data_IF_866489097416
#
_entry.id   IF_866489097416
#
_cell.length_a   1.000
_cell.length_b   1.000
_cell.length_c   1.000
_cell.angle_alpha   90.00
_cell.angle_beta   90.00
_cell.angle_gamma   90.00
#
_symmetry.space_group_name_H-M   'P 1'
#
loop_
_entity.id
_entity.type
_entity.pdbx_description
1 polymer ?
#
# COMPACT_ATOMS: atom_id res chain seq x y z
N UNK A 1 16.35 48.37 -29.33
CA UNK A 1 15.40 47.72 -28.35
C UNK A 1 15.12 46.60 -28.94
N UNK A 2 15.75 45.78 -29.12
CA UNK A 2 15.97 44.27 -29.68
C UNK A 2 14.95 43.68 -29.26
N UNK A 3 13.92 43.16 -30.17
CA UNK A 3 12.75 42.39 -29.31
C UNK A 3 13.30 40.80 -29.42
N UNK A 4 14.09 40.43 -29.89
CA UNK A 4 15.00 39.47 -30.17
C UNK A 4 15.95 38.74 -28.45
N UNK A 5 16.11 40.00 -27.52
CA UNK A 5 16.59 40.03 -26.47
C UNK A 5 15.33 39.60 -24.85
N UNK A 6 13.97 40.26 -25.51
CA UNK A 6 13.26 40.03 -24.92
C UNK A 6 12.48 38.87 -25.21
N UNK A 7 12.24 38.34 -26.25
CA UNK A 7 11.86 36.69 -26.75
C UNK A 7 12.79 36.05 -25.98
N UNK A 8 13.95 36.02 -26.06
CA UNK A 8 15.45 34.82 -25.71
C UNK A 8 15.28 35.16 -24.19
N UNK A 9 14.92 36.36 -23.24
CA UNK A 9 14.38 36.24 -22.34
C UNK A 9 13.15 35.51 -21.46
N UNK A 10 12.27 35.81 -22.43
CA UNK A 10 10.78 35.42 -21.93
C UNK A 10 10.97 33.44 -21.84
N UNK A 11 11.68 33.16 -22.75
CA UNK A 11 11.90 31.87 -23.30
C UNK A 11 12.66 31.07 -22.08
N UNK A 12 13.49 31.75 -21.77
CA UNK A 12 14.70 31.28 -20.40
C UNK A 12 13.79 31.37 -19.40
N UNK A 13 12.69 32.38 -19.03
CA UNK A 13 11.72 32.74 -17.68
C UNK A 13 10.54 31.70 -17.75
N UNK A 14 9.80 31.32 -19.15
CA UNK A 14 9.32 30.15 -19.43
C UNK A 14 9.69 28.73 -18.96
N UNK A 15 10.85 28.35 -19.21
CA UNK A 15 11.81 27.22 -19.12
C UNK A 15 12.14 26.93 -17.34
N UNK A 16 11.50 28.02 -17.17
CA UNK A 16 11.77 28.15 -15.66
C UNK A 16 10.15 27.99 -14.38
N UNK A 17 9.12 27.74 -15.61
CA UNK A 17 7.56 27.88 -15.34
C UNK A 17 7.10 26.07 -15.52
N UNK A 18 8.39 25.22 -16.22
CA UNK A 18 7.34 23.64 -16.32
C UNK A 18 8.69 23.04 -15.41
N UNK A 19 9.32 23.16 -14.83
CA UNK A 19 10.48 22.40 -14.25
C UNK A 19 10.27 22.16 -12.90
N UNK A 20 10.12 23.47 -12.07
CA UNK A 20 9.71 23.17 -10.54
C UNK A 20 8.80 22.21 -9.78
N UNK A 21 7.49 22.51 -10.87
CA UNK A 21 6.54 21.46 -9.95
C UNK A 21 7.03 19.46 -10.58
N UNK A 22 7.17 19.57 -11.51
CA UNK A 22 7.96 17.81 -12.01
C UNK A 22 9.15 17.53 -10.95
N UNK A 23 10.15 18.66 -10.54
CA UNK A 23 10.95 17.82 -9.79
C UNK A 23 10.33 17.60 -8.07
N UNK A 24 9.80 18.97 -7.98
CA UNK A 24 8.78 18.79 -6.35
C UNK A 24 7.95 17.47 -6.37
N UNK A 25 7.52 16.87 -7.26
CA UNK A 25 6.55 15.96 -7.45
C UNK A 25 7.41 14.51 -7.66
N UNK A 26 8.54 14.57 -8.13
CA UNK A 26 9.49 13.62 -7.78
C UNK A 26 9.62 13.41 -6.49
N UNK A 27 10.51 14.55 -6.10
CA UNK A 27 10.73 14.37 -4.71
C UNK A 27 9.68 14.37 -3.60
N UNK A 28 8.64 14.51 -3.62
CA UNK A 28 7.64 13.92 -3.15
C UNK A 28 7.21 12.76 -3.01
N UNK A 29 7.30 12.15 -4.16
CA UNK A 29 6.74 10.71 -4.76
C UNK A 29 8.03 9.81 -3.69
N UNK A 30 9.31 10.15 -3.79
CA UNK A 30 10.50 9.37 -3.05
C UNK A 30 9.79 9.63 -1.53
N UNK A 31 9.55 10.31 -1.32
CA UNK A 31 9.22 11.39 0.03
C UNK A 31 7.97 9.78 0.66
N UNK A 32 7.46 9.84 -0.55
CA UNK A 32 5.78 8.97 -0.18
C UNK A 32 6.18 7.96 0.36
N UNK A 33 7.19 6.85 -0.51
CA UNK A 33 7.92 5.99 -0.91
C UNK A 33 8.44 5.48 0.28
N UNK A 34 9.02 6.07 0.95
CA UNK A 34 9.88 6.67 2.33
C UNK A 34 11.53 5.19 1.68
N UNK A 35 11.60 5.26 0.57
CA UNK A 35 12.97 4.25 0.06
C UNK A 35 13.95 5.47 -0.19
N UNK A 36 14.91 5.57 0.04
CA UNK A 36 16.09 6.43 -0.51
C UNK A 36 16.69 5.75 -1.78
N UNK A 37 16.24 4.91 -1.85
CA UNK A 37 17.23 4.10 -3.06
C UNK A 37 16.23 4.15 -4.29
N UNK A 38 14.90 5.29 -4.62
CA UNK A 38 14.07 5.31 -5.65
C UNK A 38 15.11 6.25 -6.47
N UNK A 39 15.73 5.54 -7.93
CA UNK A 39 16.29 6.50 -8.73
C UNK A 39 15.00 7.87 -9.49
N UNK A 40 15.56 8.67 -9.43
CA UNK A 40 14.82 9.84 -9.51
C UNK A 40 14.13 9.73 -11.36
N UNK A 41 14.87 8.64 -12.51
CA UNK A 41 14.07 8.74 -13.48
C UNK A 41 12.90 7.83 -13.27
N UNK A 42 13.41 6.31 -12.82
CA UNK A 42 12.18 5.77 -12.29
C UNK A 42 11.24 6.21 -11.35
N UNK A 43 11.01 7.42 -10.91
CA UNK A 43 9.39 8.22 -10.21
C UNK A 43 9.06 8.97 -11.29
N UNK A 44 10.10 9.79 -11.92
CA UNK A 44 9.63 10.37 -12.94
C UNK A 44 9.00 9.65 -14.38
N UNK A 45 9.36 8.43 -14.58
CA UNK A 45 8.66 7.68 -15.48
C UNK A 45 7.07 7.48 -14.78
N UNK A 46 7.39 6.90 -13.82
CA UNK A 46 5.58 6.37 -13.27
C UNK A 46 4.77 7.90 -13.33
N UNK A 47 5.04 8.95 -12.80
CA UNK A 47 4.74 10.50 -13.17
C UNK A 47 4.29 10.53 -14.18
N UNK A 48 5.03 10.49 -15.37
CA UNK A 48 4.94 10.43 -16.63
C UNK A 48 4.12 9.60 -17.39
N UNK A 49 4.01 8.21 -16.97
CA UNK A 49 2.76 7.69 -17.06
C UNK A 49 1.50 8.12 -16.45
N UNK A 50 1.27 8.78 -15.70
CA UNK A 50 -0.11 8.67 -15.28
C UNK A 50 -0.23 10.43 -15.15
N UNK A 51 0.34 10.92 -16.21
CA UNK A 51 0.29 12.50 -16.46
C UNK A 51 0.46 13.49 -15.41
N UNK A 52 1.47 13.11 -14.39
CA UNK A 52 1.89 13.69 -13.65
C UNK A 52 0.93 14.21 -12.05
N UNK A 53 0.14 12.91 -12.23
CA UNK A 53 -0.58 12.93 -10.87
C UNK A 53 0.38 11.51 -10.14
N UNK A 54 0.09 12.20 -8.71
CA UNK A 54 1.64 11.67 -7.33
C UNK A 54 0.93 10.97 -7.06
N UNK A 55 -0.86 10.60 -6.98
CA UNK A 55 -1.77 9.38 -6.10
C UNK A 55 -1.61 8.39 -7.22
N UNK A 56 -1.81 8.83 -8.35
CA UNK A 56 -2.02 7.74 -9.46
C UNK A 56 -0.53 6.66 -9.53
N UNK A 57 0.31 8.04 -9.95
CA UNK A 57 2.06 7.28 -9.95
C UNK A 57 2.46 6.21 -8.71
N UNK A 58 2.03 6.71 -7.61
CA UNK A 58 2.14 5.85 -6.69
C UNK A 58 1.38 4.63 -6.48
N UNK A 59 0.51 4.33 -6.94
CA UNK A 59 -0.68 3.14 -7.38
C UNK A 59 0.38 2.74 -8.14
N UNK A 60 0.44 3.03 -9.20
CA UNK A 60 1.06 2.63 -10.67
C UNK A 60 2.81 2.19 -9.96
N UNK A 61 3.36 2.48 -9.72
CA UNK A 61 4.68 2.05 -8.09
C UNK A 61 4.17 0.99 -7.64
N UNK A 62 3.19 0.83 -7.08
CA UNK A 62 3.01 -0.46 -6.28
C UNK A 62 2.33 -1.75 -7.38
N UNK A 63 1.77 -1.32 -8.32
CA UNK A 63 1.24 -2.40 -8.89
C UNK A 63 2.05 -2.81 -10.15
N UNK A 64 2.96 -1.96 -10.67
CA UNK A 64 3.87 -2.00 -11.39
C UNK A 64 5.22 -2.08 -11.33
N UNK A 65 5.82 -1.99 -10.26
CA UNK A 65 7.45 -1.20 -9.62
C UNK A 65 8.41 -2.47 -10.04
N UNK A 66 8.35 -3.40 -10.69
CA UNK A 66 9.26 -4.19 -11.36
C UNK A 66 9.21 -4.72 -13.03
N UNK A 67 8.48 -3.67 -13.80
CA UNK A 67 8.53 -3.80 -15.19
C UNK A 67 9.40 -3.61 -16.23
N UNK A 68 10.55 -2.59 -15.63
CA UNK A 68 11.30 -2.01 -16.89
C UNK A 68 12.57 -1.50 -15.95
N UNK A 69 14.15 -2.08 -15.82
CA UNK A 69 14.49 -2.78 -16.87
C UNK A 69 15.85 -3.08 -16.48
N UNK A 70 16.05 -4.52 -16.80
CA UNK A 70 17.88 -5.01 -16.59
C UNK A 70 18.57 -5.36 -15.53
N UNK A 71 18.92 -6.48 -15.09
CA UNK A 71 20.26 -7.18 -15.03
C UNK A 71 20.45 -7.38 -13.01
N UNK A 72 20.03 -8.85 -13.30
CA UNK A 72 21.29 -9.66 -11.83
C UNK A 72 20.73 -9.59 -10.47
N UNK A 73 19.61 -9.58 -10.00
CA UNK A 73 18.93 -10.26 -8.51
C UNK A 73 17.54 -10.24 -9.31
N UNK A 74 17.80 -11.66 -9.29
CA UNK A 74 15.99 -11.85 -9.51
C UNK A 74 15.15 -12.41 -8.14
N UNK A 75 14.28 -11.48 -8.47
CA UNK A 75 12.74 -11.59 -7.99
C UNK A 75 11.65 -11.19 -8.47
N UNK A 76 11.48 -12.17 -9.14
CA UNK A 76 9.70 -11.99 -9.89
C UNK A 76 8.69 -11.68 -9.18
N UNK A 77 9.24 -10.54 -8.02
CA UNK A 77 8.50 -11.00 -6.61
C UNK A 77 7.55 -9.23 -6.37
N UNK A 78 6.03 -9.31 -6.19
CA UNK A 78 5.39 -7.69 -6.34
C UNK A 78 6.13 -7.51 -5.47
N UNK A 79 6.51 -5.93 -5.36
CA UNK A 79 6.68 -4.97 -4.95
C UNK A 79 6.60 -4.88 -3.44
N UNK A 80 5.39 -4.82 -2.53
CA UNK A 80 4.43 -5.06 -2.02
C UNK A 80 3.37 -6.22 -1.45
N UNK A 81 4.03 -7.07 -1.25
CA UNK A 81 3.09 -8.30 -0.95
C UNK A 81 2.80 -8.87 0.55
N UNK A 82 1.76 -9.53 0.68
CA UNK A 82 1.18 -10.40 2.17
C UNK A 82 0.93 -11.96 1.51
N UNK A 83 1.94 -12.55 2.48
CA UNK A 83 1.14 -14.20 2.45
C UNK A 83 0.40 -14.51 3.75
N UNK A 84 -0.41 -14.67 3.91
CA UNK A 84 -1.16 -15.75 5.00
C UNK A 84 -0.19 -16.85 5.15
N UNK A 85 0.47 -17.03 6.14
CA UNK A 85 1.08 -18.05 7.31
C UNK A 85 0.62 -19.12 7.87
N UNK A 86 -0.60 -18.39 8.55
CA UNK A 86 -1.55 -19.36 9.12
C UNK A 86 -2.70 -18.32 9.82
N UNK A 87 -3.57 -18.74 10.00
CA UNK A 87 -5.29 -18.55 10.98
C UNK A 87 -5.07 -19.08 12.13
N UNK A 88 -4.90 -17.93 13.23
CA UNK A 88 -4.34 -18.20 14.73
C UNK A 88 -5.79 -18.42 15.53
N UNK A 89 -6.39 -17.83 15.42
CA UNK A 89 -7.71 -17.99 16.44
C UNK A 89 -9.12 -17.93 15.44
N UNK A 90 -9.83 -18.71 15.59
CA UNK A 90 -11.08 -18.66 15.27
C UNK A 90 -10.84 -19.24 13.74
N UNK A 91 -10.16 -20.81 13.50
CA UNK A 91 -10.26 -21.39 12.03
C UNK A 91 -11.58 -21.76 11.52
N UNK A 92 -11.38 -22.72 10.54
CA UNK A 92 -12.61 -22.89 9.98
C UNK A 92 -13.50 -23.80 10.67
N UNK A 93 -14.80 -23.32 10.62
CA UNK A 93 -15.84 -24.06 11.82
C UNK A 93 -15.72 -23.73 13.36
N UNK A 94 -15.09 -23.05 13.28
CA UNK A 94 -15.26 -22.24 14.80
C UNK A 94 -16.20 -21.44 15.34
N UNK A 95 -16.93 -21.57 16.40
CA UNK A 95 -17.99 -20.98 16.65
C UNK A 95 -18.05 -20.03 17.66
N UNK A 96 -18.23 -19.25 17.60
CA UNK A 96 -18.50 -17.65 18.37
C UNK A 96 -19.65 -17.18 19.56
N UNK A 97 -20.27 -17.40 20.69
CA UNK A 97 -21.10 -17.31 21.38
C UNK A 97 -21.42 -15.81 21.06
N UNK A 98 -23.40 -15.31 21.25
CA UNK A 98 -23.23 -14.61 21.10
C UNK A 98 -22.91 -13.37 21.76
N UNK A 99 -22.38 -11.96 21.17
CA UNK A 99 -22.27 -10.70 22.02
C UNK A 99 -20.91 -10.97 22.85
N UNK A 100 -20.37 -11.93 22.30
CA UNK A 100 -18.64 -11.29 22.76
C UNK A 100 -17.41 -11.08 22.05
N UNK A 101 -16.99 -10.70 23.02
CA UNK A 101 -15.20 -10.14 22.34
C UNK A 101 -14.46 -11.03 22.51
N UNK A 102 -13.93 -11.21 21.09
CA UNK A 102 -12.82 -11.54 21.35
C UNK A 102 -11.58 -10.90 20.09
N UNK A 103 -10.60 -11.58 20.11
CA UNK A 103 -9.38 -11.43 18.88
C UNK A 103 -9.20 -12.51 18.28
N UNK A 104 -8.77 -11.69 16.64
CA UNK A 104 -8.86 -12.23 15.48
C UNK A 104 -7.71 -12.32 14.93
N UNK A 105 -6.65 -13.04 15.01
CA UNK A 105 -5.27 -13.41 14.98
C UNK A 105 -4.66 -13.93 13.76
N UNK A 106 -4.20 -13.21 12.66
CA UNK A 106 -3.66 -13.98 11.48
C UNK A 106 -2.11 -13.88 11.58
N UNK A 107 -1.45 -14.77 11.07
CA UNK A 107 0.05 -14.93 11.19
C UNK A 107 0.20 -14.32 9.64
N UNK A 108 1.52 -13.83 9.25
CA UNK A 108 1.50 -13.13 8.17
C UNK A 108 3.06 -12.82 7.86
N UNK A 109 3.35 -13.26 6.38
CA UNK A 109 4.99 -12.82 6.18
C UNK A 109 5.05 -11.26 4.60
N UNK A 110 6.12 -10.89 5.11
CA UNK A 110 5.97 -10.25 3.89
C UNK A 110 6.94 -10.82 2.76
N UNK A 111 5.76 -11.11 1.58
CA UNK A 111 6.93 -12.30 0.75
C UNK A 111 6.96 -11.17 -0.08
N UNK A 112 6.91 -9.82 -0.81
CA UNK A 112 7.39 -8.95 -1.33
C UNK A 112 8.86 -8.39 -1.37
N UNK A 113 9.08 -7.58 -2.91
CA UNK A 113 10.36 -7.46 -2.99
C UNK A 113 11.06 -6.11 -1.82
N UNK A 114 10.36 -5.05 -1.04
CA UNK A 114 10.11 -4.38 -0.35
C UNK A 114 9.25 -3.91 0.88
N UNK A 115 10.22 -2.98 2.38
CA UNK A 115 9.17 -2.77 3.31
C UNK A 115 7.80 -2.60 2.79
N UNK A 116 6.82 -3.01 3.69
CA UNK A 116 5.73 -2.53 4.17
C UNK A 116 5.62 -0.99 4.19
N UNK A 117 5.27 0.23 3.81
CA UNK A 117 4.98 1.61 3.84
C UNK A 117 5.22 1.94 5.71
N UNK A 118 5.67 2.96 6.00
CA UNK A 118 5.11 3.28 7.53
C UNK A 118 4.19 3.60 6.93
N UNK A 119 2.81 3.28 8.64
CA UNK A 119 1.41 3.98 8.45
C UNK A 119 0.90 2.95 7.85
N UNK A 120 1.01 1.59 7.30
CA UNK A 120 0.43 0.25 6.48
C UNK A 120 -0.52 -0.33 8.03
N UNK A 121 -1.94 -0.35 7.42
CA UNK A 121 -2.70 -0.91 8.13
C UNK A 121 -4.18 -1.95 7.86
N UNK A 122 -4.43 -3.20 8.63
CA UNK A 122 -5.23 -3.90 7.99
C UNK A 122 -6.41 -2.97 8.18
N UNK A 123 -7.15 -3.24 6.96
CA UNK A 123 -8.73 -2.48 6.67
C UNK A 123 -9.24 -3.25 6.22
N UNK A 124 -10.78 -2.72 7.11
CA UNK A 124 -11.96 -3.53 6.45
C UNK A 124 -12.41 -3.39 5.44
N UNK A 125 -13.18 -4.47 4.45
CA UNK A 125 -13.39 -4.07 3.10
C UNK A 125 -14.74 -4.53 3.10
N UNK A 126 -15.31 -5.53 3.21
CA UNK A 126 -17.17 -6.49 3.22
C UNK A 126 -17.26 -7.11 4.24
N UNK A 127 -18.49 -7.50 4.33
CA UNK A 127 -19.06 -8.36 5.22
C UNK A 127 -19.40 -7.95 6.59
N UNK A 128 -19.39 -8.33 7.47
CA UNK A 128 -20.20 -7.80 8.92
C UNK A 128 -19.10 -7.36 9.42
N UNK A 129 -19.22 -5.85 9.76
CA UNK A 129 -18.40 -4.86 10.63
C UNK A 129 -18.01 -5.29 12.00
N UNK A 130 -17.92 -6.96 12.14
CA UNK A 130 -17.53 -6.97 13.81
C UNK A 130 -16.41 -6.14 14.71
N UNK A 131 -15.78 -5.25 14.50
CA UNK A 131 -14.70 -4.52 14.98
C UNK A 131 -15.67 -3.08 15.26
N UNK A 132 -15.21 -2.36 15.85
CA UNK A 132 -15.42 -0.76 15.67
C UNK A 132 -14.60 -0.03 15.03
N UNK A 133 -13.47 -0.27 14.86
CA UNK A 133 -12.38 0.04 13.87
C UNK A 133 -12.14 -0.65 12.52
N UNK A 134 -12.01 0.31 11.69
CA UNK A 134 -12.21 0.29 10.49
C UNK A 134 -10.59 0.18 9.48
N UNK A 135 -9.90 0.35 10.24
CA UNK A 135 -8.38 0.08 10.21
C UNK A 135 -7.43 0.51 10.75
N UNK A 136 -6.86 -0.81 11.26
CA UNK A 136 -6.14 -1.11 12.74
C UNK A 136 -4.15 -1.01 11.59
N UNK A 137 -4.08 -0.51 12.95
CA UNK A 137 -2.28 0.07 12.09
C UNK A 137 -1.60 -1.38 12.29
N UNK A 138 -0.34 -1.76 11.54
CA UNK A 138 0.09 -2.87 11.52
C UNK A 138 1.89 -2.23 11.13
N UNK A 139 2.65 -3.32 11.85
CA UNK A 139 3.97 -3.04 11.83
C UNK A 139 4.51 -3.08 10.22
N UNK A 140 5.82 -2.24 10.21
CA UNK A 140 6.62 -2.21 8.78
C UNK A 140 7.09 -3.38 8.79
N UNK A 141 6.66 -4.85 7.95
CA UNK A 141 7.30 -5.75 7.31
C UNK A 141 8.45 -5.50 6.54
N UNK A 142 10.23 -5.94 6.92
CA UNK A 142 10.42 -6.07 5.59
C UNK A 142 10.32 -6.95 4.93
N UNK A 143 11.35 -7.37 3.92
CA UNK A 143 11.14 -8.69 2.91
C UNK A 143 11.54 -9.80 4.07
N UNK A 144 10.79 -10.89 3.69
CA UNK A 144 10.83 -12.09 4.78
C UNK A 144 10.62 -12.32 6.22
N UNK A 145 9.99 -10.58 6.66
CA UNK A 145 9.74 -10.51 7.87
C UNK A 145 8.30 -11.14 7.94
N UNK A 146 7.53 -12.16 9.50
CA UNK A 146 6.59 -12.15 9.85
C UNK A 146 6.12 -11.66 10.83
N UNK A 147 5.06 -11.30 11.29
CA UNK A 147 4.21 -10.90 12.52
C UNK A 147 2.98 -11.26 12.59
N UNK A 148 2.15 -11.03 13.43
CA UNK A 148 0.77 -11.73 13.64
C UNK A 148 0.05 -10.11 13.50
N UNK A 149 -1.27 -10.28 12.66
CA UNK A 149 -2.31 -8.97 12.60
C UNK A 149 -2.97 -9.72 13.50
N UNK A 150 -3.47 -8.55 14.40
CA UNK A 150 -4.74 -9.00 15.62
C UNK A 150 -5.69 -7.82 15.41
N UNK A 151 -6.56 -8.42 15.29
CA UNK A 151 -7.91 -7.49 15.40
C UNK A 151 -8.82 -7.81 16.37
N UNK A 152 -9.23 -6.80 17.62
CA UNK A 152 -10.38 -6.62 18.26
C UNK A 152 -11.83 -6.80 17.55
N UNK A 153 -12.78 -8.01 18.06
CA UNK A 153 -13.74 -8.29 17.39
C UNK A 153 -15.28 -7.98 18.38
N UNK A 154 -16.51 -7.93 17.88
CA UNK A 154 -17.51 -8.19 19.04
C UNK A 154 -18.79 -9.65 17.93
N UNK A 155 -19.10 -10.43 18.58
CA UNK A 155 -20.14 -11.27 18.04
C UNK A 155 -21.02 -10.76 17.50
N UNK A 156 -22.08 -10.88 17.07
CA UNK A 156 -23.44 -10.30 16.79
C UNK A 156 -24.33 -10.97 17.70
N UNK A 157 -26.18 -10.30 18.37
CA UNK A 157 -26.64 -10.95 18.92
C UNK A 157 -27.52 -11.86 18.68
N UNK A 158 -27.49 -12.12 17.82
CA UNK A 158 -27.88 -13.11 16.40
C UNK A 158 -27.50 -14.26 16.03
N UNK A 159 -28.16 -15.82 16.39
CA UNK A 159 -26.96 -16.57 16.22
C UNK A 159 -27.22 -16.25 14.46
N UNK A 160 -25.89 -17.24 13.45
CA UNK A 160 -25.98 -16.81 12.06
C UNK A 160 -24.52 -17.09 11.60
N UNK A 161 -23.96 -17.03 10.21
CA UNK A 161 -23.21 -17.55 9.73
C UNK A 161 -22.22 -15.80 9.53
N UNK A 162 -21.60 -15.58 10.44
CA UNK A 162 -20.63 -13.95 9.98
C UNK A 162 -19.57 -14.61 9.37
N UNK A 163 -19.66 -13.77 8.21
CA UNK A 163 -18.38 -13.15 7.54
C UNK A 163 -17.59 -11.70 7.41
N UNK A 164 -16.15 -11.71 7.88
CA UNK A 164 -15.76 -10.39 8.02
C UNK A 164 -14.46 -10.70 6.94
N UNK A 165 -14.42 -9.63 5.88
CA UNK A 165 -13.12 -9.39 5.11
C UNK A 165 -11.99 -8.18 5.25
N UNK A 166 -11.06 -8.31 5.41
CA UNK A 166 -10.09 -7.36 5.66
C UNK A 166 -8.83 -7.91 4.72
N UNK A 167 -8.45 -6.48 4.38
CA UNK A 167 -6.78 -6.25 3.30
C UNK A 167 -5.88 -5.15 3.80
N UNK A 168 -4.73 -5.49 3.28
CA UNK A 168 -3.74 -4.43 4.05
C UNK A 168 -3.91 -3.48 2.57
N UNK A 169 -3.94 -1.90 3.83
CA UNK A 169 -3.51 -0.70 2.81
C UNK A 169 -2.41 -0.50 2.67
N UNK A 170 -2.15 0.41 1.95
CA UNK A 170 -0.86 1.53 2.25
C UNK A 170 -1.32 2.51 2.88
N UNK A 171 -0.28 3.59 3.66
CA UNK A 171 -1.31 5.08 4.03
C UNK A 171 -1.91 5.66 3.08
N UNK A 172 -1.85 5.32 1.86
CA UNK A 172 -2.48 6.24 0.91
C UNK A 172 -3.75 5.61 0.28
N UNK A 173 -3.94 4.83 1.51
CA UNK A 173 -5.14 3.88 1.23
C UNK A 173 -5.28 2.92 -0.19
N UNK A 174 -3.87 2.51 -0.79
CA UNK A 174 -3.74 1.60 -2.02
C UNK A 174 -3.79 0.50 -0.94
N UNK A 175 -4.77 -0.65 -1.64
CA UNK A 175 -4.53 -2.12 -1.12
C UNK A 175 -3.36 -3.17 -1.59
N UNK A 176 -2.85 -4.02 -1.10
CA UNK A 176 -2.21 -4.71 -1.31
C UNK A 176 -2.03 -6.09 -0.74
N UNK A 177 -0.97 -7.13 -1.17
CA UNK A 177 -0.94 -8.67 -0.97
C UNK A 177 -2.14 -9.71 -0.99
N UNK A 178 -2.34 -9.43 -2.37
CA UNK A 178 -3.10 -10.38 -3.81
C UNK A 178 -4.20 -10.72 -2.55
N UNK A 179 -4.41 -11.39 -1.31
CA UNK A 179 -5.48 -12.04 -1.10
C UNK A 179 -5.57 -11.06 0.18
N UNK A 180 -7.53 -11.23 0.27
CA UNK A 180 -7.46 -10.76 2.15
C UNK A 180 -7.61 -11.84 2.90
N UNK A 181 -7.82 -11.21 3.77
CA UNK A 181 -7.70 -12.30 4.96
C UNK A 181 -8.86 -12.33 5.75
N UNK A 182 -9.92 -13.08 6.29
CA UNK A 182 -11.24 -13.83 6.57
C UNK A 182 -11.41 -14.39 8.15
N UNK A 183 -12.41 -13.81 8.54
CA UNK A 183 -12.54 -14.75 9.58
C UNK A 183 -14.51 -15.04 9.67
N UNK A 184 -14.82 -16.27 9.71
CA UNK A 184 -16.01 -16.56 9.18
C UNK A 184 -16.26 -17.78 10.86
N UNK A 185 -17.52 -17.19 11.74
CA UNK A 185 -17.77 -18.03 12.75
C UNK A 185 -19.44 -17.98 12.77
#
# INVERSE_FOLDING_TARGET
>A
MDTDDIDNMLIRQLSCLGTSDKEVLVKQFQSILGDVSLSPELCAFFLDMTNWNLQDAVGAYYDHGHTNNVGEIGFDLPLLNMQLVKDVTIGEGESVPPKTRFIKSWRVKNNGGVHWPQGTALCFVEGTPLSSERRVPVASLGPGGEAELNVEMISPSLPGIYQSRWQLNTPQSVPFGGNCLYVEF
#
